data_IF_739402630930
#
_entry.id   IF_739402630930
#
_cell.length_a   1.000
_cell.length_b   1.000
_cell.length_c   1.000
_cell.angle_alpha   90.00
_cell.angle_beta   90.00
_cell.angle_gamma   90.00
#
_symmetry.space_group_name_H-M   'P 1'
#
loop_
_entity.id
_entity.type
_entity.pdbx_description
1 polymer ?
#
# COMPACT_ATOMS: atom_id res chain seq x y z
N UNK A 1 22.06 9.57 19.44
CA UNK A 1 21.51 8.82 20.78
C UNK A 1 21.04 7.68 19.94
N UNK A 2 21.88 6.47 20.73
CA UNK A 2 21.35 5.41 20.65
C UNK A 2 19.70 5.01 21.03
N UNK A 3 18.78 4.66 20.14
CA UNK A 3 17.31 4.01 20.29
C UNK A 3 17.37 3.23 21.44
N UNK A 4 16.88 3.57 22.59
CA UNK A 4 16.32 2.68 23.93
C UNK A 4 15.34 1.80 22.67
N UNK A 5 15.86 0.47 23.32
CA UNK A 5 15.10 -0.60 22.90
C UNK A 5 14.21 -0.85 23.78
N UNK A 6 12.99 -1.05 23.57
CA UNK A 6 12.11 -1.44 24.74
C UNK A 6 11.55 -2.98 23.22
N UNK A 7 11.50 -4.21 25.16
CA UNK A 7 11.89 -5.30 24.68
C UNK A 7 10.10 -5.35 24.37
N UNK A 8 10.11 -6.15 23.27
CA UNK A 8 8.66 -6.92 22.73
C UNK A 8 8.33 -7.65 23.69
N UNK A 9 6.83 -7.18 24.27
CA UNK A 9 6.52 -8.33 25.30
C UNK A 9 6.33 -9.66 24.98
N UNK A 10 6.71 -10.75 25.72
CA UNK A 10 6.56 -11.60 25.27
C UNK A 10 5.50 -12.61 24.63
N UNK A 11 4.09 -12.52 25.12
CA UNK A 11 2.52 -12.34 24.44
C UNK A 11 3.04 -11.68 23.17
N UNK A 12 2.87 -10.56 22.76
CA UNK A 12 3.14 -10.20 21.52
C UNK A 12 3.75 -10.49 20.49
N UNK A 13 5.17 -11.20 21.08
CA UNK A 13 5.96 -12.28 20.35
C UNK A 13 5.93 -13.40 19.81
N UNK A 14 5.53 -14.15 20.79
CA UNK A 14 4.58 -15.89 20.70
C UNK A 14 3.22 -15.55 20.03
N UNK A 15 2.56 -14.76 19.94
CA UNK A 15 1.09 -14.48 18.72
C UNK A 15 1.59 -14.39 17.29
N UNK A 16 2.81 -13.27 17.23
CA UNK A 16 3.44 -12.97 15.68
C UNK A 16 4.12 -14.38 15.66
N UNK A 17 5.03 -14.87 16.00
CA UNK A 17 5.82 -15.93 15.86
C UNK A 17 4.50 -17.41 15.33
N UNK A 18 3.65 -17.61 16.44
CA UNK A 18 2.61 -18.14 16.00
C UNK A 18 1.72 -18.26 14.78
N UNK A 19 1.76 -16.99 14.43
CA UNK A 19 1.29 -16.86 12.97
C UNK A 19 1.97 -16.91 11.81
N UNK A 20 3.12 -17.06 12.08
CA UNK A 20 3.98 -17.35 10.57
C UNK A 20 4.61 -19.01 11.05
N UNK A 21 4.10 -19.41 11.97
CA UNK A 21 4.47 -21.07 12.10
C UNK A 21 5.99 -21.18 12.45
N UNK A 22 6.16 -19.39 13.23
CA UNK A 22 7.82 -19.60 13.62
C UNK A 22 8.91 -19.85 12.82
N UNK A 23 8.45 -19.07 11.54
CA UNK A 23 9.03 -19.24 10.06
C UNK A 23 9.31 -18.05 9.74
N UNK A 24 10.05 -17.53 8.71
CA UNK A 24 10.72 -16.13 8.17
C UNK A 24 9.16 -15.69 7.62
N UNK A 25 8.79 -14.97 7.27
CA UNK A 25 7.54 -14.53 6.50
C UNK A 25 8.07 -14.36 4.96
N UNK A 26 9.31 -14.22 4.68
CA UNK A 26 9.95 -14.32 3.10
C UNK A 26 10.17 -15.35 2.49
N UNK A 27 11.11 -16.26 3.55
CA UNK A 27 11.45 -17.24 3.03
C UNK A 27 11.04 -18.57 2.93
N UNK A 28 10.46 -18.47 4.62
CA UNK A 28 10.04 -19.66 5.25
C UNK A 28 11.16 -20.60 6.05
N UNK A 29 12.03 -20.03 5.95
CA UNK A 29 13.28 -20.52 6.72
C UNK A 29 13.21 -20.10 7.94
N UNK A 30 13.46 -21.57 9.06
CA UNK A 30 13.37 -21.00 10.83
C UNK A 30 14.27 -19.83 11.42
N UNK A 31 14.22 -20.18 12.87
CA UNK A 31 14.65 -19.01 13.64
C UNK A 31 14.45 -17.87 13.05
N UNK A 32 13.18 -17.47 13.20
CA UNK A 32 13.55 -15.70 12.57
C UNK A 32 13.37 -15.11 14.11
N UNK A 33 13.59 -13.82 13.53
CA UNK A 33 13.48 -12.77 14.02
C UNK A 33 12.49 -11.56 13.86
N UNK A 34 11.88 -10.91 15.21
CA UNK A 34 10.58 -10.43 14.69
C UNK A 34 11.77 -8.69 14.37
N UNK A 35 11.12 -7.80 13.31
CA UNK A 35 11.41 -6.68 13.08
C UNK A 35 10.53 -5.71 12.99
N UNK A 36 10.55 -4.58 13.23
CA UNK A 36 9.50 -3.49 13.15
C UNK A 36 9.46 -2.90 12.13
N UNK A 37 8.56 -3.00 10.97
CA UNK A 37 8.75 -2.29 10.03
C UNK A 37 8.52 -1.08 9.84
N UNK A 38 8.34 0.07 10.93
CA UNK A 38 8.09 1.32 10.65
C UNK A 38 9.93 1.89 12.04
N UNK A 39 10.47 0.94 11.92
CA UNK A 39 12.02 1.30 12.55
C UNK A 39 11.78 1.62 13.93
N UNK A 40 10.82 1.54 14.33
CA UNK A 40 10.47 2.18 15.55
C UNK A 40 9.94 1.15 16.97
N UNK A 41 11.84 0.95 17.48
CA UNK A 41 11.77 -0.09 18.81
C UNK A 41 10.58 -0.22 19.80
N UNK A 42 9.94 0.86 19.71
CA UNK A 42 8.65 1.34 20.68
C UNK A 42 7.35 0.97 20.20
N UNK A 43 7.29 0.70 18.69
CA UNK A 43 5.60 0.71 18.34
C UNK A 43 5.80 -0.96 18.22
N UNK A 44 5.44 -1.35 19.19
CA UNK A 44 5.06 -2.64 19.53
C UNK A 44 3.88 -3.51 19.06
N UNK A 45 2.79 -3.20 18.02
CA UNK A 45 1.70 -3.12 17.27
C UNK A 45 1.97 -4.53 16.65
N UNK A 46 1.44 -5.86 16.51
CA UNK A 46 1.56 -6.92 16.18
C UNK A 46 1.52 -7.01 14.55
N UNK A 47 0.37 -6.23 13.90
CA UNK A 47 1.04 -5.86 12.26
C UNK A 47 1.94 -5.02 12.00
N UNK A 48 2.85 -4.19 12.91
CA UNK A 48 3.90 -3.26 13.21
C UNK A 48 5.54 -4.44 12.72
N UNK A 49 5.02 -5.79 13.43
CA UNK A 49 6.19 -6.43 13.28
C UNK A 49 5.86 -7.87 12.63
N UNK A 50 6.85 -8.10 12.08
CA UNK A 50 7.30 -9.39 11.10
C UNK A 50 8.24 -10.19 10.90
N UNK A 51 8.40 -11.33 11.24
CA UNK A 51 9.78 -12.40 11.43
C UNK A 51 10.13 -12.60 10.02
N UNK A 52 11.60 -12.06 10.45
CA UNK A 52 12.60 -12.34 9.15
C UNK A 52 13.94 -13.45 9.70
N UNK A 53 14.09 -13.99 9.04
CA UNK A 53 15.65 -14.81 9.14
C UNK A 53 16.43 -13.59 9.24
N UNK A 54 17.98 -13.85 9.64
CA UNK A 54 19.25 -12.78 9.47
C UNK A 54 19.75 -12.49 8.04
N UNK A 55 19.42 -13.82 7.18
CA UNK A 55 19.56 -13.63 5.63
C UNK A 55 18.36 -12.42 5.24
N UNK A 56 17.15 -12.51 5.37
CA UNK A 56 15.81 -11.99 5.11
C UNK A 56 16.14 -9.92 5.41
N UNK A 57 16.89 -10.33 6.81
CA UNK A 57 16.29 -9.21 7.60
C UNK A 57 17.66 -8.82 6.76
N UNK A 58 19.12 -8.72 6.17
CA UNK A 58 20.20 -7.95 5.73
C UNK A 58 19.67 -7.27 4.34
N UNK A 59 19.03 -8.21 3.57
CA UNK A 59 18.82 -8.24 1.88
C UNK A 59 17.62 -8.04 1.17
N UNK A 60 17.37 -6.82 0.27
CA UNK A 60 16.61 -6.56 -0.70
C UNK A 60 18.23 -7.48 -1.99
N UNK A 61 17.41 -8.97 -2.36
CA UNK A 61 18.38 -9.57 -3.52
C UNK A 61 18.85 -9.17 -4.55
N UNK A 62 18.08 -7.86 -4.99
CA UNK A 62 18.47 -7.20 -6.29
C UNK A 62 18.88 -5.52 -5.66
N UNK A 63 18.91 -5.51 -4.64
CA UNK A 63 20.30 -4.15 -4.11
C UNK A 63 20.08 -4.43 -3.08
N UNK A 64 21.25 -5.04 -2.46
CA UNK A 64 21.91 -5.33 -0.79
C UNK A 64 21.76 -3.89 -0.27
N UNK A 65 21.70 -2.50 -0.34
CA UNK A 65 21.66 -1.24 -0.18
C UNK A 65 20.16 -0.30 -0.10
N UNK A 66 19.42 -0.99 -0.34
CA UNK A 66 17.80 -0.59 -0.66
C UNK A 66 17.17 -1.33 0.82
N UNK A 67 16.56 -0.36 0.77
CA UNK A 67 15.95 -0.63 2.47
C UNK A 67 13.91 -1.12 1.45
N UNK A 68 14.30 -2.07 2.28
CA UNK A 68 12.74 -2.84 1.67
C UNK A 68 11.82 -1.54 1.67
N UNK A 69 11.25 -0.83 1.26
CA UNK A 69 10.18 0.38 1.28
C UNK A 69 9.11 -0.32 2.55
N UNK A 70 9.14 0.65 3.67
CA UNK A 70 8.08 -0.15 4.76
C UNK A 70 6.84 -0.44 4.31
N UNK A 71 6.31 0.53 3.34
CA UNK A 71 5.15 0.33 3.07
C UNK A 71 4.37 -1.04 2.47
N UNK A 72 5.46 -1.50 1.29
CA UNK A 72 5.49 -2.47 0.85
C UNK A 72 5.54 -3.81 2.03
N UNK A 73 6.25 -3.60 3.06
CA UNK A 73 6.19 -4.70 3.93
C UNK A 73 5.36 -4.85 4.50
N UNK A 74 4.32 -3.63 4.73
CA UNK A 74 3.27 -3.57 5.77
C UNK A 74 1.95 -4.08 4.93
N UNK A 75 2.49 -4.10 3.31
CA UNK A 75 1.34 -4.24 2.42
C UNK A 75 1.18 -6.09 2.64
N UNK A 76 2.73 -6.35 2.61
CA UNK A 76 3.24 -8.07 2.81
C UNK A 76 2.81 -8.64 4.22
N UNK A 77 2.97 -7.81 5.04
CA UNK A 77 2.59 -8.06 6.18
C UNK A 77 0.50 -8.55 6.87
N UNK A 78 0.04 -7.57 6.06
CA UNK A 78 -1.40 -7.82 5.93
C UNK A 78 -1.95 -8.69 5.31
N UNK A 79 -1.89 -8.84 4.00
CA UNK A 79 -1.97 -9.98 2.83
C UNK A 79 -1.53 -11.27 2.18
N UNK A 80 -0.35 -11.11 2.81
CA UNK A 80 1.02 -12.35 2.66
C UNK A 80 1.06 -12.74 1.33
N UNK A 81 1.29 -11.93 0.52
CA UNK A 81 1.32 -12.42 -0.77
C UNK A 81 2.54 -11.85 -1.32
N UNK A 82 3.66 -13.00 -1.30
CA UNK A 82 5.01 -12.81 -2.20
C UNK A 82 5.29 -11.60 -3.16
N UNK A 83 4.01 -11.37 -3.92
CA UNK A 83 3.64 -11.07 -4.98
C UNK A 83 4.20 -9.20 -5.33
N UNK A 84 3.99 -8.83 -3.85
CA UNK A 84 3.87 -7.73 -3.37
C UNK A 84 5.93 -7.38 -3.06
N UNK A 85 6.42 -8.65 -2.95
CA UNK A 85 7.47 -8.37 -2.86
C UNK A 85 8.59 -8.38 -3.94
N UNK A 86 7.89 -8.54 -4.98
CA UNK A 86 8.47 -8.79 -6.07
C UNK A 86 9.12 -7.04 -6.98
N UNK A 87 10.29 -7.05 -7.36
CA UNK A 87 10.71 -5.63 -8.59
C UNK A 87 9.22 -5.48 -9.13
N UNK A 88 8.57 -6.49 -9.83
CA UNK A 88 7.77 -5.93 -11.41
C UNK A 88 5.97 -5.12 -10.37
N UNK A 89 6.15 -5.62 -9.01
CA UNK A 89 5.11 -4.86 -8.18
C UNK A 89 5.45 -2.96 -8.44
N UNK A 90 6.24 -2.84 -8.14
CA UNK A 90 7.07 -1.52 -7.53
C UNK A 90 6.16 -0.25 -8.59
N UNK A 91 5.68 -0.68 -9.65
CA UNK A 91 5.68 0.32 -10.64
C UNK A 91 4.25 0.85 -10.20
N UNK A 92 3.25 -0.10 -10.14
CA UNK A 92 1.56 -0.25 -9.42
C UNK A 92 1.77 0.46 -8.19
N UNK A 93 2.86 -0.27 -7.21
CA UNK A 93 2.78 0.34 -6.10
C UNK A 93 3.08 1.90 -6.00
N UNK A 94 3.71 2.45 -6.46
CA UNK A 94 4.01 3.90 -6.63
C UNK A 94 2.65 4.26 -7.58
N UNK A 95 2.21 4.41 -8.21
CA UNK A 95 1.16 4.64 -8.36
C UNK A 95 -0.49 4.87 -7.78
N UNK A 96 0.13 4.11 -6.39
CA UNK A 96 -1.25 3.86 -5.75
C UNK A 96 -0.86 4.61 -4.12
N UNK A 97 0.57 5.32 -4.01
CA UNK A 97 1.09 5.98 -3.51
C UNK A 97 0.20 7.40 -2.73
N UNK A 98 -0.45 8.09 -3.71
CA UNK A 98 -1.23 8.73 -3.44
C UNK A 98 -2.93 8.29 -2.08
N UNK A 99 -3.01 7.35 -1.79
CA UNK A 99 -3.52 7.23 -0.61
C UNK A 99 -2.62 6.84 0.67
N UNK A 100 -1.81 7.18 0.78
CA UNK A 100 -0.76 7.37 1.92
C UNK A 100 -0.34 8.90 2.19
N UNK A 101 -0.54 9.66 1.27
CA UNK A 101 -0.97 11.18 1.58
C UNK A 101 -1.03 11.16 2.72
N UNK A 102 -0.29 11.89 4.00
CA UNK A 102 -1.45 12.50 4.73
C UNK A 102 -1.38 14.22 4.66
N UNK A 103 -0.45 14.39 3.27
CA UNK A 103 -1.06 16.00 3.24
C UNK A 103 -1.82 16.12 2.84
N UNK A 104 -3.10 16.67 2.66
CA UNK A 104 -4.19 17.32 2.23
C UNK A 104 -3.58 18.31 0.95
N UNK A 105 -2.92 18.29 -0.23
CA UNK A 105 -3.01 18.85 -0.73
C UNK A 105 -4.12 18.54 -1.64
N UNK A 106 -5.36 19.53 -1.03
CA UNK A 106 -7.30 19.63 -1.38
C UNK A 106 -6.79 20.26 -2.85
N UNK A 107 -5.94 19.66 -4.16
CA UNK A 107 -5.96 19.98 -5.49
C UNK A 107 -6.77 18.27 -5.78
N UNK A 108 -7.89 18.53 -5.96
CA UNK A 108 -8.67 17.80 -6.71
C UNK A 108 -7.94 16.84 -8.00
N UNK A 109 -7.85 18.29 -9.02
CA UNK A 109 -7.33 18.06 -10.06
C UNK A 109 -6.17 17.05 -10.29
N UNK A 110 -5.35 17.37 -8.74
CA UNK A 110 -3.82 16.24 -9.38
C UNK A 110 -4.13 15.25 -8.29
N UNK A 111 -5.36 14.72 -7.40
CA UNK A 111 -5.96 13.43 -7.26
C UNK A 111 -6.36 12.63 -8.11
N UNK A 112 -6.86 13.21 -9.20
CA UNK A 112 -8.07 12.68 -10.19
C UNK A 112 -7.16 12.46 -10.76
N UNK A 113 -5.45 12.84 -11.19
CA UNK A 113 -4.72 12.90 -12.32
C UNK A 113 -4.29 11.04 -11.88
N UNK A 114 -3.37 11.32 -10.46
CA UNK A 114 -3.13 10.25 -9.84
C UNK A 114 -4.25 9.22 -9.96
N UNK A 115 -5.57 9.55 -9.99
CA UNK A 115 -6.17 8.32 -10.08
C UNK A 115 -6.82 7.40 -11.63
N UNK A 116 -6.75 8.80 -12.80
CA UNK A 116 -6.63 8.20 -13.71
C UNK A 116 -5.23 7.07 -14.31
N UNK A 117 -4.04 7.87 -13.56
CA UNK A 117 -2.64 6.82 -14.09
C UNK A 117 -2.85 5.46 -13.58
N UNK A 118 -3.23 5.27 -12.55
CA UNK A 118 -3.25 4.28 -11.61
C UNK A 118 -4.18 3.28 -12.65
N UNK A 119 -5.48 3.61 -12.94
CA UNK A 119 -6.33 3.26 -13.70
C UNK A 119 -5.69 2.74 -15.11
N UNK A 120 -5.02 3.92 -16.01
CA UNK A 120 -4.74 3.58 -17.41
C UNK A 120 -3.27 2.45 -17.01
N UNK A 121 -2.81 1.94 -16.01
CA UNK A 121 -1.79 1.17 -15.49
C UNK A 121 -2.32 0.07 -15.60
N UNK A 122 -3.53 0.02 -14.24
CA UNK A 122 -3.83 -1.20 -14.30
C UNK A 122 -4.74 -2.01 -15.86
N UNK A 123 -5.39 -0.99 -16.66
CA UNK A 123 -5.98 -1.53 -18.09
C UNK A 123 -4.73 -2.49 -18.66
N UNK A 124 -3.14 -1.76 -18.46
CA UNK A 124 -2.29 -2.72 -19.21
C UNK A 124 -2.06 -4.30 -18.90
N UNK A 125 -2.77 -4.48 -17.61
CA UNK A 125 -2.51 -5.81 -16.78
C UNK A 125 -3.46 -6.72 -17.30
N UNK A 126 -2.95 -8.18 -16.89
CA UNK A 126 -4.20 -9.23 -17.54
C UNK A 126 -5.34 -8.97 -16.52
N UNK A 127 -6.17 -9.41 -16.78
CA UNK A 127 -7.61 -9.47 -16.23
C UNK A 127 -7.50 -7.61 -15.83
N UNK A 128 -6.48 -6.28 -16.40
CA UNK A 128 -6.59 -5.03 -15.90
C UNK A 128 -7.97 -4.42 -16.56
N UNK A 129 -8.56 -4.38 -17.58
CA UNK A 129 -9.96 -4.46 -17.92
C UNK A 129 -11.14 -4.01 -16.48
N UNK A 130 -11.86 -5.77 -15.84
CA UNK A 130 -12.31 -5.94 -14.96
C UNK A 130 -11.97 -5.33 -13.56
N UNK A 131 -10.60 -5.09 -13.08
CA UNK A 131 -10.09 -4.41 -11.97
C UNK A 131 -10.47 -2.95 -12.18
N UNK A 132 -9.66 -2.74 -13.18
CA UNK A 132 -9.81 -1.14 -13.47
C UNK A 132 -11.18 -0.27 -13.80
N UNK A 133 -12.24 -1.48 -14.09
CA UNK A 133 -13.93 -0.83 -14.20
C UNK A 133 -14.53 -0.75 -12.63
N UNK A 134 -14.26 -2.09 -11.77
CA UNK A 134 -14.61 -1.79 -10.32
C UNK A 134 -14.02 -0.90 -9.43
N UNK A 135 -12.34 -0.53 -9.18
CA UNK A 135 -11.54 0.04 -8.84
C UNK A 135 -12.23 1.84 -9.59
N UNK A 136 -12.10 1.74 -10.63
CA UNK A 136 -12.86 3.55 -11.25
C UNK A 136 -13.76 4.11 -10.45
N UNK A 137 -15.01 2.99 -10.28
CA UNK A 137 -16.23 3.10 -9.56
C UNK A 137 -16.10 3.61 -8.03
N UNK A 138 -15.27 3.04 -7.13
CA UNK A 138 -14.48 3.33 -6.40
C UNK A 138 -13.95 5.08 -5.80
N UNK A 139 -13.06 5.07 -6.63
CA UNK A 139 -11.95 5.58 -6.72
C UNK A 139 -12.05 7.31 -7.54
N UNK A 140 -13.39 6.75 -8.90
CA UNK A 140 -13.38 8.37 -9.48
C UNK A 140 -14.31 9.26 -8.86
N UNK A 141 -14.52 10.68 -8.72
CA UNK A 141 -15.49 11.47 -8.36
C UNK A 141 -16.57 11.07 -9.13
N UNK A 142 -17.71 10.98 -8.45
CA UNK A 142 -19.31 10.72 -9.25
C UNK A 142 -19.35 11.94 -10.49
N UNK A 143 -18.68 13.18 -10.73
CA UNK A 143 -19.06 13.67 -12.15
C UNK A 143 -17.89 13.13 -13.13
N UNK A 144 -16.71 12.54 -13.39
CA UNK A 144 -16.25 11.58 -14.40
C UNK A 144 -17.02 10.19 -14.37
N UNK A 145 -18.40 9.92 -14.31
CA UNK A 145 -18.77 9.15 -14.36
C UNK A 145 -19.78 9.53 -15.96
N UNK A 146 -19.85 10.92 -15.87
CA UNK A 146 -19.97 11.09 -17.22
C UNK A 146 -19.07 12.31 -18.03
N UNK A 147 -17.96 11.38 -18.30
CA UNK A 147 -16.89 11.79 -18.96
C UNK A 147 -17.13 12.50 -20.26
N UNK A 148 -17.96 13.07 -20.51
CA UNK A 148 -18.34 13.99 -21.97
C UNK A 148 -18.72 15.31 -22.11
N UNK A 149 -19.34 15.76 -20.72
CA UNK A 149 -19.40 17.00 -20.90
C UNK A 149 -19.02 17.94 -19.36
N UNK A 150 -18.53 18.51 -19.31
CA UNK A 150 -18.20 20.22 -18.40
C UNK A 150 -17.12 20.31 -18.42
N UNK A 151 -16.19 21.28 -19.32
CA UNK A 151 -15.74 22.37 -18.49
C UNK A 151 -16.26 23.71 -18.58
N UNK A 152 -16.39 23.78 -17.70
CA UNK A 152 -17.34 24.43 -16.61
C UNK A 152 -15.77 24.85 -15.61
N UNK A 153 -15.22 26.17 -15.85
CA UNK A 153 -14.26 26.47 -15.13
C UNK A 153 -14.93 27.72 -14.36
N UNK A 154 -15.51 28.02 -13.19
CA UNK A 154 -15.17 28.97 -12.26
C UNK A 154 -16.31 28.61 -11.15
N UNK A 155 -16.17 27.47 -10.15
CA UNK A 155 -16.05 27.23 -8.87
C UNK A 155 -15.43 27.99 -7.80
N UNK A 156 -15.86 28.58 -7.08
CA UNK A 156 -15.07 30.05 -5.99
C UNK A 156 -13.95 28.84 -5.30
N UNK A 157 -13.01 29.43 -5.28
CA UNK A 157 -11.68 28.52 -4.64
C UNK A 157 -12.25 27.72 -3.53
N UNK A 158 -13.00 28.62 -2.33
CA UNK A 158 -13.27 27.52 -1.04
C UNK A 158 -14.57 26.34 -1.30
N UNK A 159 -15.20 26.53 -3.03
CA UNK A 159 -16.13 25.34 -3.47
C UNK A 159 -14.88 24.22 -3.58
N UNK A 160 -13.82 24.54 -4.66
CA UNK A 160 -12.55 23.42 -5.01
C UNK A 160 -11.89 23.21 -4.01
N UNK A 161 -11.61 23.54 -2.64
CA UNK A 161 -11.28 23.25 -1.22
C UNK A 161 -12.02 22.44 -0.75
N UNK A 162 -13.27 22.35 -0.75
CA UNK A 162 -14.24 21.49 0.00
C UNK A 162 -14.56 20.49 -0.76
N UNK A 163 -14.67 20.64 -2.40
CA UNK A 163 -15.13 19.36 -2.90
C UNK A 163 -13.61 18.54 -2.81
N UNK A 164 -12.55 18.76 -2.82
CA UNK A 164 -10.80 18.15 -2.46
C UNK A 164 -11.09 17.59 -1.02
N UNK A 165 -11.60 17.70 -0.27
CA UNK A 165 -11.80 17.38 1.28
C UNK A 165 -12.88 16.75 1.22
N UNK A 166 -13.59 16.71 0.86
CA UNK A 166 -14.58 15.42 0.70
C UNK A 166 -13.96 14.13 -0.62
N UNK A 167 -13.43 14.68 -1.77
CA UNK A 167 -13.00 13.60 -2.72
C UNK A 167 -11.59 13.00 -2.22
N UNK A 168 -10.90 13.43 -1.05
CA UNK A 168 -9.79 12.64 -0.31
C UNK A 168 -10.25 11.66 1.14
N UNK A 169 -11.25 12.28 1.55
CA UNK A 169 -12.22 11.45 2.34
C UNK A 169 -12.44 9.89 2.15
N UNK A 170 -12.97 10.39 0.91
CA UNK A 170 -13.81 9.33 -0.03
C UNK A 170 -12.52 8.39 -0.24
N UNK A 171 -11.58 8.51 -0.68
CA UNK A 171 -10.27 8.11 -1.04
C UNK A 171 -9.87 7.49 -0.03
N UNK A 172 -9.92 7.94 1.17
CA UNK A 172 -9.54 7.35 2.44
C UNK A 172 -10.67 6.42 2.99
N UNK A 173 -11.64 6.38 2.57
CA UNK A 173 -12.64 5.28 2.87
C UNK A 173 -12.45 4.38 2.16
N UNK A 174 -12.48 4.43 0.75
CA UNK A 174 -12.08 3.20 -0.02
C UNK A 174 -10.55 2.61 0.06
N UNK A 175 -9.76 3.18 0.84
CA UNK A 175 -8.43 2.70 0.16
C UNK A 175 -8.30 0.86 0.89
N UNK A 176 -8.58 0.57 1.50
CA UNK A 176 -8.67 -0.56 2.01
C UNK A 176 -9.06 -1.79 1.20
N UNK A 177 -10.09 -1.51 0.28
CA UNK A 177 -10.85 -1.94 -0.29
C UNK A 177 -10.74 -2.13 -1.73
N UNK A 178 -9.69 -0.87 -2.20
CA UNK A 178 -8.79 -0.87 -3.54
C UNK A 178 -6.89 -1.54 -2.67
N UNK A 179 -6.59 -1.47 -2.21
CA UNK A 179 -5.97 -2.62 -1.77
C UNK A 179 -6.26 -3.84 -1.66
N UNK A 180 -6.98 -4.88 -1.71
CA UNK A 180 -7.44 -5.82 -1.41
C UNK A 180 -7.78 -5.83 -3.16
N UNK A 181 -8.36 -5.21 -3.93
CA UNK A 181 -8.85 -5.56 -5.44
C UNK A 181 -7.03 -5.42 -6.20
N UNK A 182 -6.22 -4.54 -5.88
CA UNK A 182 -4.88 -4.53 -6.33
C UNK A 182 -4.13 -5.89 -5.79
N UNK A 183 -4.37 -6.09 -4.62
CA UNK A 183 -3.60 -7.42 -4.20
C UNK A 183 -4.10 -8.36 -5.27
N UNK A 184 -5.36 -8.80 -5.35
CA UNK A 184 -5.97 -9.70 -5.82
C UNK A 184 -6.03 -9.52 -7.56
N UNK A 185 -5.74 -8.88 -8.05
CA UNK A 185 -5.15 -8.57 -9.58
C UNK A 185 -3.52 -9.43 -9.78
N UNK A 186 -2.81 -9.17 -8.72
CA UNK A 186 -1.19 -9.74 -8.74
C UNK A 186 -1.31 -11.21 -8.97
N UNK A 187 -2.16 -11.82 -8.32
CA UNK A 187 -2.60 -13.39 -8.54
C UNK A 187 -2.93 -13.90 -10.19
N UNK A 188 -3.50 -12.87 -11.04
CA UNK A 188 -3.34 -12.85 -12.29
C UNK A 188 -2.67 -12.74 -13.49
N UNK A 189 -0.68 -12.17 -12.47
CA UNK A 189 0.23 -12.06 -13.82
C UNK A 189 0.80 -13.09 -13.71
N UNK A 190 1.40 -13.39 -14.89
CA UNK A 190 2.46 -14.29 -15.19
C UNK A 190 3.67 -14.01 -15.16
N UNK A 191 4.03 -13.60 -14.05
CA UNK A 191 5.52 -12.82 -13.80
C UNK A 191 6.58 -13.38 -13.43
#
# INVERSE_FOLDING_TARGET
>A
MAKVRISIPTKISDKVLKEFNHRCAKCGTDNPHLHHIDENPSNNDPLNLIPLCPNCHLVDQHNPTRIVEPGKLRLFRIYKDPTILKPQFHALYIRFLFFESAEATYDIDELERKAIELLEFILTMEKGEFYAKVIGKLILASDLINYNESRTRFASIEKKIHRGLEYHQQLQAVKEQVYELIIELLRFQSW
#
